data_IF_635129430078
#
_entry.id   IF_635129430078
#
_cell.length_a   1.000
_cell.length_b   1.000
_cell.length_c   1.000
_cell.angle_alpha   90.00
_cell.angle_beta   90.00
_cell.angle_gamma   90.00
#
_symmetry.space_group_name_H-M   'P 1'
#
loop_
_entity.id
_entity.type
_entity.pdbx_description
1 polymer ?
#
# COMPACT_ATOMS: atom_id res chain seq x y z
N UNK A 1 13.10 -17.69 8.49
CA UNK A 1 12.02 -17.53 8.90
C UNK A 1 11.39 -16.81 8.25
N UNK A 2 10.18 -16.76 7.67
CA UNK A 2 9.45 -16.17 6.82
C UNK A 2 8.84 -15.17 7.58
N UNK A 3 9.30 -13.83 7.93
CA UNK A 3 7.74 -12.80 8.49
C UNK A 3 7.01 -13.08 7.83
N UNK A 4 5.88 -13.53 8.10
CA UNK A 4 4.84 -13.49 7.26
C UNK A 4 3.70 -12.36 7.88
N UNK A 5 3.12 -11.29 7.64
CA UNK A 5 2.47 -10.46 8.29
C UNK A 5 0.92 -10.73 8.60
N UNK A 6 0.57 -11.34 9.39
CA UNK A 6 -0.44 -11.78 10.10
C UNK A 6 -1.50 -10.61 9.96
N UNK A 7 -2.70 -10.45 9.22
CA UNK A 7 -3.90 -9.85 9.22
C UNK A 7 -4.72 -10.29 10.25
N UNK A 8 -5.55 -9.36 10.81
CA UNK A 8 -6.38 -10.09 12.06
C UNK A 8 -7.72 -9.34 12.09
N UNK A 9 -8.65 -9.99 12.39
CA UNK A 9 -10.22 -8.52 12.32
C UNK A 9 -10.15 -7.80 13.25
N UNK A 10 -9.83 -7.26 13.72
CA UNK A 10 -10.07 -6.73 14.87
C UNK A 10 -11.15 -5.30 15.59
N UNK A 11 -12.10 -5.46 16.55
CA UNK A 11 -12.71 -4.11 16.66
C UNK A 11 -11.76 -2.73 16.58
N UNK A 12 -12.76 -1.96 16.57
CA UNK A 12 -11.61 -0.83 16.08
C UNK A 12 -11.83 0.04 17.58
N UNK A 13 -12.29 0.02 18.38
CA UNK A 13 -12.03 -0.08 20.07
C UNK A 13 -10.85 -0.86 20.53
N UNK A 14 -10.83 -1.73 20.49
CA UNK A 14 -9.11 -2.70 20.83
C UNK A 14 -8.28 -2.25 20.29
N UNK A 15 -8.14 -2.23 18.59
CA UNK A 15 -6.88 -1.31 17.90
C UNK A 15 -6.77 -0.21 19.16
N UNK A 16 -7.91 1.29 19.11
CA UNK A 16 -7.49 1.93 19.59
C UNK A 16 -6.73 1.46 20.86
N UNK A 17 -7.12 0.58 22.03
CA UNK A 17 -6.29 0.42 23.24
C UNK A 17 -5.27 -0.06 22.59
N UNK A 18 -4.90 -0.98 21.70
CA UNK A 18 -3.38 -1.62 21.28
C UNK A 18 -2.30 0.01 21.01
N UNK A 19 -3.02 0.92 20.16
CA UNK A 19 -2.42 2.02 19.96
C UNK A 19 -1.40 2.69 21.35
N UNK A 20 -2.37 2.73 22.50
CA UNK A 20 -2.56 3.39 23.88
C UNK A 20 -1.44 2.67 24.57
N UNK A 21 -1.52 0.88 24.06
CA UNK A 21 -0.77 0.60 24.88
C UNK A 21 0.66 0.46 24.09
N UNK A 22 1.58 1.57 24.95
CA UNK A 22 3.32 1.75 24.27
C UNK A 22 3.88 -0.25 24.63
N UNK A 23 2.94 -1.38 25.06
CA UNK A 23 3.97 -2.71 24.30
C UNK A 23 3.95 -2.64 22.72
N UNK A 24 5.48 -2.67 22.85
CA UNK A 24 6.49 -2.28 21.16
C UNK A 24 5.84 -3.54 20.27
N UNK A 25 4.45 -3.11 20.07
CA UNK A 25 3.58 -3.83 18.91
C UNK A 25 3.65 -2.78 17.47
N UNK A 26 4.63 -2.89 16.71
CA UNK A 26 3.96 -2.29 15.19
C UNK A 26 3.03 -2.84 14.46
N UNK A 27 1.76 -1.99 14.89
CA UNK A 27 0.51 -2.25 14.22
C UNK A 27 0.33 -1.19 13.19
N UNK A 28 -0.27 -1.47 12.18
CA UNK A 28 -0.70 -1.33 11.18
C UNK A 28 -2.19 -1.56 10.70
N UNK A 29 -3.01 -0.37 10.25
CA UNK A 29 -4.31 -1.15 10.01
C UNK A 29 -4.27 -0.42 8.47
N UNK A 30 -5.09 -1.36 7.73
CA UNK A 30 -5.41 -1.27 6.12
C UNK A 30 -6.57 -1.75 5.55
N UNK A 31 -6.82 -1.46 4.88
CA UNK A 31 -7.91 -2.87 3.87
C UNK A 31 -8.97 -2.45 4.31
N UNK A 32 -9.08 -1.36 4.95
CA UNK A 32 -10.96 -0.99 5.19
C UNK A 32 -11.84 -0.19 4.31
N UNK A 33 -11.92 -0.52 3.57
CA UNK A 33 -13.01 -0.22 2.81
C UNK A 33 -14.13 -0.90 3.00
N UNK A 34 -14.65 -2.19 3.14
CA UNK A 34 -15.83 -2.44 4.01
C UNK A 34 -16.39 -1.60 5.06
N UNK A 35 -15.26 -1.38 6.14
CA UNK A 35 -15.42 -1.04 7.43
C UNK A 35 -15.96 1.12 6.96
N UNK A 36 -15.21 1.66 5.99
CA UNK A 36 -15.72 2.81 5.48
C UNK A 36 -17.70 3.04 4.71
N UNK A 37 -17.25 1.78 3.85
CA UNK A 37 -18.94 1.87 3.56
C UNK A 37 -19.87 1.33 4.83
N UNK A 38 -19.72 0.38 5.36
CA UNK A 38 -20.64 0.00 6.87
C UNK A 38 -20.55 1.34 7.52
N UNK A 39 -19.46 1.92 8.11
CA UNK A 39 -19.88 2.87 9.24
C UNK A 39 -20.73 4.19 8.39
N UNK A 40 -20.71 4.08 6.99
CA UNK A 40 -21.28 5.60 6.46
C UNK A 40 -19.72 6.76 6.20
N UNK A 41 -18.85 6.47 6.52
CA UNK A 41 -17.32 7.38 6.86
C UNK A 41 -17.22 7.97 5.08
N UNK A 42 -17.44 6.84 4.15
CA UNK A 42 -17.50 6.65 3.41
C UNK A 42 -17.94 8.44 2.33
N UNK A 43 -18.92 8.27 3.11
CA UNK A 43 -19.62 10.24 2.50
C UNK A 43 -18.45 11.31 2.67
N UNK A 44 -17.34 11.39 4.16
CA UNK A 44 -16.79 12.02 4.46
C UNK A 44 -15.41 12.31 2.89
N UNK A 45 -15.69 10.79 2.53
CA UNK A 45 -14.39 10.71 1.45
C UNK A 45 -14.78 11.49 0.01
N UNK A 46 -16.14 11.19 -0.02
CA UNK A 46 -16.39 11.94 -1.20
C UNK A 46 -16.55 13.68 -1.42
N UNK A 47 -16.48 14.15 -0.27
CA UNK A 47 -15.85 16.05 -0.50
C UNK A 47 -14.59 16.27 -1.45
N UNK A 48 -13.40 15.00 -0.62
CA UNK A 48 -12.19 15.43 -1.32
C UNK A 48 -12.40 14.88 -2.87
N UNK A 49 -13.08 13.63 -2.88
CA UNK A 49 -13.10 12.95 -4.17
C UNK A 49 -13.34 13.72 -5.38
N UNK A 50 -14.30 14.67 -5.16
CA UNK A 50 -14.61 15.93 -6.16
C UNK A 50 -14.15 16.03 -6.75
N UNK A 51 -12.81 16.75 -5.73
CA UNK A 51 -11.65 17.36 -6.51
C UNK A 51 -10.49 16.36 -6.85
N UNK A 52 -10.49 15.44 -6.60
CA UNK A 52 -8.91 14.67 -7.10
C UNK A 52 -9.47 13.60 -8.28
N UNK A 53 -10.93 13.10 -8.07
CA UNK A 53 -11.23 12.57 -9.37
C UNK A 53 -10.85 12.85 -11.10
N UNK A 54 -10.10 12.31 -11.74
CA UNK A 54 -9.80 11.81 -12.74
C UNK A 54 -11.04 11.98 -13.80
N UNK A 55 -11.02 12.60 -14.80
CA UNK A 55 -12.17 12.39 -15.66
C UNK A 55 -11.83 11.07 -15.88
N UNK A 56 -13.28 9.85 -16.81
CA UNK A 56 -13.39 8.61 -17.18
C UNK A 56 -12.58 7.57 -16.09
N UNK A 57 -12.59 8.10 -14.90
CA UNK A 57 -12.66 6.71 -14.12
C UNK A 57 -13.38 5.54 -14.00
N UNK A 58 -12.78 4.20 -14.42
CA UNK A 58 -13.50 3.46 -14.29
C UNK A 58 -14.18 2.34 -12.69
N UNK A 59 -12.90 2.75 -11.72
CA UNK A 59 -13.06 2.10 -10.11
C UNK A 59 -12.40 3.03 -9.62
N UNK A 60 -13.16 3.46 -8.21
CA UNK A 60 -12.47 4.46 -7.17
C UNK A 60 -12.03 3.55 -6.29
N UNK A 61 -11.32 3.18 -5.60
CA UNK A 61 -10.52 2.77 -4.13
C UNK A 61 -10.05 3.68 -3.02
N UNK A 62 -11.06 3.54 -2.41
CA UNK A 62 -11.16 4.52 -0.87
C UNK A 62 -10.81 3.61 0.40
N UNK A 63 -8.97 3.99 1.13
CA UNK A 63 -9.44 3.17 2.21
C UNK A 63 -8.63 4.44 3.21
N UNK A 64 -8.65 3.47 4.55
CA UNK A 64 -7.87 4.64 5.86
C UNK A 64 -6.96 3.64 5.88
N UNK A 65 -6.07 4.02 6.34
CA UNK A 65 -4.64 3.52 7.38
C UNK A 65 -4.71 4.12 8.33
N UNK A 66 -3.96 3.42 9.24
CA UNK A 66 -3.53 4.13 10.52
C UNK A 66 -2.70 2.91 11.34
N UNK A 67 -1.15 3.85 12.07
CA UNK A 67 -0.35 3.00 12.26
C UNK A 67 -0.36 3.76 13.61
N UNK A 68 0.93 2.37 14.44
CA UNK A 68 1.41 2.91 16.13
C UNK A 68 2.59 3.67 15.61
N UNK A 69 3.31 4.12 16.70
CA UNK A 69 4.49 4.74 16.65
C UNK A 69 5.68 3.74 15.85
N UNK A 70 6.70 4.36 15.04
CA UNK A 70 7.67 3.54 14.31
C UNK A 70 7.30 2.47 13.97
N UNK A 71 5.85 1.96 13.76
CA UNK A 71 5.54 1.14 12.50
C UNK A 71 5.69 1.73 10.89
N UNK A 72 5.71 0.28 10.49
CA UNK A 72 6.26 0.93 8.79
C UNK A 72 5.65 -0.10 8.16
N UNK A 73 5.07 0.34 6.58
CA UNK A 73 4.77 -0.59 5.56
C UNK A 73 5.67 -1.20 4.59
N UNK A 74 5.21 -2.31 4.74
CA UNK A 74 6.56 -3.33 3.49
C UNK A 74 6.77 -2.08 2.16
N UNK A 75 7.66 -2.34 1.60
CA UNK A 75 8.01 -2.00 0.24
C UNK A 75 7.13 -2.60 -0.89
N UNK A 76 6.26 -2.02 -1.23
CA UNK A 76 5.42 -2.03 -2.22
C UNK A 76 5.18 -1.29 -3.45
N UNK A 77 4.17 -1.59 -4.59
CA UNK A 77 3.97 -0.51 -5.42
C UNK A 77 2.38 -0.45 -6.02
N UNK A 78 2.09 0.39 -6.30
CA UNK A 78 0.58 0.35 -6.86
C UNK A 78 0.27 0.22 -8.52
N UNK A 79 -0.10 -0.04 -9.23
CA UNK A 79 -0.77 -0.15 -11.04
C UNK A 79 -1.84 0.94 -10.75
N UNK A 80 -2.58 1.38 -9.86
CA UNK A 80 -4.03 2.49 -10.10
C UNK A 80 -3.12 3.87 -10.69
N UNK A 81 -3.58 4.13 -11.63
CA UNK A 81 -3.57 5.64 -12.48
C UNK A 81 -2.71 6.76 -11.52
N UNK A 82 -4.08 6.90 -10.50
CA UNK A 82 -3.48 8.01 -9.58
C UNK A 82 -3.63 7.48 -8.11
N UNK A 83 -3.03 7.21 -7.35
CA UNK A 83 -2.90 7.43 -5.37
C UNK A 83 -2.70 8.12 -5.06
N UNK A 84 -3.55 8.85 -4.35
CA UNK A 84 -3.83 10.09 -3.14
C UNK A 84 -3.45 9.43 -2.13
N UNK A 85 -2.34 10.28 -1.45
CA UNK A 85 -2.34 10.00 0.54
C UNK A 85 -2.45 10.92 1.41
N UNK A 86 -3.46 11.67 1.67
CA UNK A 86 -3.81 12.32 2.74
C UNK A 86 -3.79 12.20 3.90
N UNK A 87 -2.63 12.91 5.03
CA UNK A 87 -2.49 12.78 6.22
C UNK A 87 -3.49 13.59 6.99
N UNK A 88 -3.82 12.68 7.92
CA UNK A 88 -5.15 12.99 8.54
C UNK A 88 -4.78 13.55 9.72
N UNK A 89 -3.76 12.98 10.77
CA UNK A 89 -3.43 13.11 11.60
C UNK A 89 -1.93 12.39 12.06
N UNK A 90 -0.86 13.03 12.66
CA UNK A 90 -0.13 12.70 13.32
C UNK A 90 1.31 12.85 12.76
N UNK A 91 2.51 12.56 12.33
CA UNK A 91 3.42 12.29 11.27
C UNK A 91 4.08 10.79 11.01
N UNK A 92 4.30 11.22 9.67
CA UNK A 92 4.96 10.29 8.70
C UNK A 92 5.99 10.72 7.87
N UNK A 93 6.74 9.67 7.49
CA UNK A 93 7.83 9.49 6.74
C UNK A 93 7.29 8.64 5.66
N UNK A 94 7.55 8.92 4.59
CA UNK A 94 7.42 8.30 2.91
C UNK A 94 9.11 8.02 2.20
N UNK A 95 9.27 6.58 1.61
CA UNK A 95 10.21 6.48 1.24
C UNK A 95 9.98 6.28 -0.30
N UNK A 96 9.71 6.62 -1.09
CA UNK A 96 9.93 6.43 -2.43
C UNK A 96 10.84 5.82 -3.51
N UNK A 97 10.72 4.83 -4.11
CA UNK A 97 11.81 4.58 -5.15
C UNK A 97 10.93 4.41 -6.69
N UNK A 98 12.06 5.32 -7.68
CA UNK A 98 11.41 5.35 -9.04
C UNK A 98 10.86 3.59 -9.75
N UNK A 99 10.30 3.33 -10.48
CA UNK A 99 10.17 1.89 -11.18
C UNK A 99 11.37 1.45 -11.65
N UNK A 100 11.96 2.38 -12.54
CA UNK A 100 13.89 1.71 -13.04
C UNK A 100 14.69 1.24 -12.24
N UNK A 101 14.56 0.91 -10.55
CA UNK A 101 15.10 0.67 -9.70
C UNK A 101 14.61 -0.48 -9.13
N UNK A 102 13.52 -1.34 -9.83
CA UNK A 102 12.50 -2.12 -9.46
C UNK A 102 13.70 -3.13 -9.60
N UNK A 103 14.06 -3.31 -10.44
CA UNK A 103 15.17 -4.44 -11.31
C UNK A 103 16.23 -4.75 -10.02
N UNK A 104 16.63 -3.41 -8.99
CA UNK A 104 17.46 -4.20 -7.29
C UNK A 104 16.28 -4.37 -6.50
N UNK A 105 15.58 -4.67 -6.47
CA UNK A 105 14.49 -4.66 -4.98
C UNK A 105 13.77 -6.13 -5.37
N UNK A 106 14.43 -7.32 -5.83
CA UNK A 106 13.78 -8.45 -5.61
C UNK A 106 11.94 -8.33 -5.76
N UNK A 107 11.56 -7.58 -6.78
CA UNK A 107 10.60 -7.97 -6.90
C UNK A 107 9.61 -9.29 -6.89
N UNK A 108 8.43 -9.28 -5.99
CA UNK A 108 7.57 -10.43 -6.02
C UNK A 108 5.81 -9.74 -5.93
N UNK A 109 5.70 -10.70 -7.07
CA UNK A 109 4.56 -10.21 -7.63
C UNK A 109 3.18 -11.68 -7.36
N UNK A 110 2.36 -11.00 -6.37
CA UNK A 110 1.32 -11.66 -6.22
C UNK A 110 0.09 -11.61 -6.94
N UNK A 111 -0.52 -11.98 -8.02
CA UNK A 111 -1.64 -11.78 -8.39
C UNK A 111 -3.01 -12.04 -8.22
N UNK A 112 -2.91 -12.80 -7.23
CA UNK A 112 -3.83 -13.49 -6.20
C UNK A 112 -4.71 -12.97 -6.03
N UNK A 113 -3.93 -11.96 -4.93
CA UNK A 113 -4.17 -10.78 -4.34
C UNK A 113 -4.09 -9.55 -4.39
N UNK A 114 -3.72 -9.66 -6.20
CA UNK A 114 -3.00 -8.47 -6.99
C UNK A 114 -1.86 -7.30 -6.02
N UNK A 115 -1.08 -8.14 -5.11
CA UNK A 115 -0.28 -7.37 -4.40
C UNK A 115 0.95 -7.42 -5.58
N UNK A 116 1.89 -6.34 -5.30
CA UNK A 116 3.17 -6.32 -5.76
C UNK A 116 4.56 -5.42 -5.06
N UNK A 117 5.30 -6.72 -4.23
CA UNK A 117 5.61 -5.96 -2.99
C UNK A 117 7.67 -6.48 -3.41
N UNK A 118 8.24 -6.11 -2.01
CA UNK A 118 9.53 -6.33 -2.09
C UNK A 118 9.95 -6.86 -1.08
N UNK A 119 10.61 -8.30 -0.60
CA UNK A 119 11.18 -8.37 0.34
C UNK A 119 12.05 -7.79 1.43
N UNK A 120 12.64 -6.44 0.10
CA UNK A 120 13.76 -5.58 1.35
C UNK A 120 13.07 -4.65 1.79
N UNK A 121 13.54 -4.65 3.16
CA UNK A 121 13.31 -3.45 4.01
C UNK A 121 13.59 -2.20 3.72
N UNK A 122 13.28 -0.91 3.25
CA UNK A 122 13.97 0.00 3.27
C UNK A 122 14.49 0.66 4.58
N UNK A 123 13.59 0.37 5.45
CA UNK A 123 13.85 1.39 6.49
C UNK A 123 15.30 0.46 7.41
N UNK A 124 15.46 -0.66 7.48
CA UNK A 124 16.36 -1.53 7.98
C UNK A 124 16.98 -2.67 7.01
N UNK A 125 18.14 -2.29 6.04
CA UNK A 125 18.29 -2.80 5.02
C UNK A 125 18.94 -4.34 5.59
N UNK A 126 18.42 -5.52 4.97
CA UNK A 126 19.45 -6.35 5.29
C UNK A 126 20.29 -6.85 4.36
N UNK A 127 21.38 -7.67 5.28
CA UNK A 127 23.10 -7.75 4.51
C UNK A 127 22.78 -8.31 3.25
N UNK A 128 21.95 -9.01 3.38
CA UNK A 128 21.84 -10.09 1.98
C UNK A 128 21.49 -8.77 0.38
N UNK A 129 20.73 -7.88 0.59
CA UNK A 129 20.27 -6.97 -0.40
C UNK A 129 20.91 -5.76 -0.34
N UNK A 130 21.83 -4.99 0.75
CA UNK A 130 22.73 -3.78 0.52
C UNK A 130 23.42 -3.91 -0.72
N UNK A 131 24.43 -4.73 -1.58
CA UNK A 131 24.70 -4.37 -2.09
C UNK A 131 24.18 -3.84 -3.66
N UNK A 132 22.85 -4.13 -3.96
CA UNK A 132 21.85 -4.06 -4.94
C UNK A 132 21.06 -2.89 -4.34
N UNK A 133 20.91 -2.51 -2.99
CA UNK A 133 19.90 -1.28 -2.22
C UNK A 133 21.09 -0.18 -2.64
N UNK A 134 22.43 -0.40 -2.26
CA UNK A 134 23.10 1.07 -2.29
C UNK A 134 23.23 1.83 -3.71
N UNK A 135 22.40 0.92 -5.25
CA UNK A 135 22.38 1.23 -6.05
C UNK A 135 21.15 1.82 -6.39
N UNK A 136 20.54 1.82 -5.56
CA UNK A 136 18.83 2.72 -5.40
C UNK A 136 18.90 4.08 -5.07
N UNK A 137 17.80 4.51 -6.10
CA UNK A 137 17.79 6.27 -5.34
C UNK A 137 16.68 6.01 -4.97
N UNK A 138 16.45 6.34 -3.76
CA UNK A 138 15.82 7.08 -2.50
C UNK A 138 15.12 8.09 -2.13
N UNK A 139 14.16 8.84 -2.73
CA UNK A 139 13.32 9.91 -2.25
C UNK A 139 12.46 9.76 -1.02
N UNK A 140 13.18 10.81 0.31
CA UNK A 140 12.80 10.43 1.18
C UNK A 140 11.51 11.80 2.16
N UNK A 141 10.27 11.64 2.46
CA UNK A 141 9.54 12.83 2.36
C UNK A 141 8.96 12.79 3.83
N UNK A 142 8.75 13.50 4.53
CA UNK A 142 8.34 14.18 5.85
C UNK A 142 6.84 14.48 5.23
N UNK A 143 5.54 14.06 5.95
CA UNK A 143 4.36 14.08 5.72
C UNK A 143 3.39 14.80 7.34
N UNK A 144 2.86 16.08 6.57
CA UNK A 144 1.98 16.26 8.11
C UNK A 144 0.80 16.18 7.77
N UNK A 145 -0.48 16.79 8.68
CA UNK A 145 -1.47 16.24 8.55
C UNK A 145 -1.98 17.93 7.76
N UNK A 146 -2.81 17.22 6.55
CA UNK A 146 -3.70 18.32 5.60
C UNK A 146 -2.72 18.22 4.51
N UNK A 147 -1.37 17.74 4.93
CA UNK A 147 -0.41 17.32 3.11
C UNK A 147 -1.01 15.94 2.55
N UNK A 148 -1.27 15.94 0.99
CA UNK A 148 -1.49 14.89 0.34
C UNK A 148 -0.64 14.76 -0.68
N UNK A 149 -0.22 13.97 -1.08
CA UNK A 149 0.99 13.09 -1.84
C UNK A 149 0.22 12.13 -3.09
N UNK A 150 0.74 12.74 -4.36
CA UNK A 150 0.24 11.73 -5.51
C UNK A 150 1.69 10.60 -5.76
N UNK A 151 1.25 9.16 -5.80
CA UNK A 151 2.18 8.54 -6.31
C UNK A 151 1.98 7.74 -7.13
N UNK A 152 2.65 7.96 -8.47
CA UNK A 152 2.42 7.44 -9.79
C UNK A 152 2.53 5.97 -9.60
N UNK A 153 1.79 5.72 -10.65
CA UNK A 153 1.77 4.08 -10.92
C UNK A 153 3.20 3.47 -11.02
N UNK A 154 3.14 1.96 -10.31
CA UNK A 154 4.75 1.03 -10.53
C UNK A 154 6.02 2.29 -9.75
N UNK A 155 5.76 3.40 -9.17
CA UNK A 155 6.50 3.82 -7.88
C UNK A 155 6.69 3.18 -6.77
N UNK A 156 7.64 2.60 -5.77
CA UNK A 156 7.83 1.98 -4.75
C UNK A 156 7.71 2.93 -3.62
N UNK A 157 6.90 2.38 -2.96
CA UNK A 157 7.01 3.25 -1.74
C UNK A 157 6.72 2.46 0.21
N UNK A 158 7.39 3.00 0.41
CA UNK A 158 6.82 2.22 1.70
C UNK A 158 6.42 3.64 3.15
N UNK A 159 5.52 3.50 3.90
CA UNK A 159 5.39 4.85 4.76
C UNK A 159 5.87 3.90 6.24
N UNK A 160 6.52 4.68 6.82
CA UNK A 160 6.75 4.84 8.25
C UNK A 160 5.97 6.11 9.32
N UNK A 161 5.46 5.68 10.46
CA UNK A 161 4.64 6.19 11.17
C UNK A 161 5.03 6.90 12.31
N UNK A 162 5.84 8.23 12.31
CA UNK A 162 6.56 8.77 13.15
C UNK A 162 6.03 8.76 14.68
N UNK A 163 4.34 8.63 14.28
CA UNK A 163 3.68 9.12 15.45
C UNK A 163 2.70 8.28 14.84
N UNK A 164 1.55 8.03 16.11
CA UNK A 164 0.40 7.08 16.09
C UNK A 164 -0.19 8.30 15.13
N UNK A 165 -0.68 7.61 13.97
CA UNK A 165 -1.05 8.79 12.60
C UNK A 165 -1.64 7.72 11.90
N UNK A 166 -2.76 9.00 10.87
CA UNK A 166 -4.38 8.16 10.15
C UNK A 166 -3.74 8.79 9.14
N UNK A 167 -3.75 8.32 7.60
CA UNK A 167 -4.26 8.35 6.77
C UNK A 167 -5.13 8.21 5.44
N UNK A 168 -5.74 9.30 4.68
CA UNK A 168 -6.92 8.38 3.77
C UNK A 168 -6.16 8.38 2.70
N UNK A 169 -6.70 7.05 2.08
CA UNK A 169 -6.23 6.72 0.64
C UNK A 169 -7.19 6.93 -0.31
N UNK A 170 -6.51 7.42 -1.86
CA UNK A 170 -7.75 7.67 -2.60
C UNK A 170 -6.94 6.65 -3.87
N UNK A 171 -7.70 5.99 -4.34
CA UNK A 171 -6.99 5.21 -5.53
C UNK A 171 -7.95 5.62 -7.10
N UNK A 172 -7.56 5.91 -8.05
CA UNK A 172 -8.49 6.05 -9.46
C UNK A 172 -7.56 4.84 -10.23
N UNK A 173 -8.66 4.46 -11.01
CA UNK A 173 -7.89 4.00 -12.01
C UNK A 173 -9.25 4.14 -13.32
N UNK A 174 -8.48 4.63 -14.28
CA UNK A 174 -9.42 5.14 -15.63
C UNK A 174 -9.39 4.13 -16.60
N UNK A 175 -10.37 4.45 -17.78
CA UNK A 175 -11.19 3.28 -18.52
C UNK A 175 -9.29 2.57 -19.17
N UNK A 176 -8.54 3.88 -19.72
CA UNK A 176 -7.04 3.80 -20.37
C UNK A 176 -5.83 3.21 -19.69
N UNK A 177 -6.11 3.59 -18.10
CA UNK A 177 -5.12 2.46 -17.51
C UNK A 177 -5.49 1.27 -16.92
N UNK A 178 -7.62 0.78 -17.36
CA UNK A 178 -7.35 -0.15 -17.10
C UNK A 178 -6.91 -1.10 -18.35
N UNK A 179 -7.03 -0.65 -19.49
CA UNK A 179 -6.81 -0.98 -20.73
C UNK A 179 -4.78 -1.47 -20.41
N UNK A 180 -4.18 -0.64 -20.24
CA UNK A 180 -2.85 -0.39 -20.35
C UNK A 180 -2.26 -1.53 -18.85
N UNK A 181 -3.10 -2.22 -17.91
CA UNK A 181 -2.72 -3.17 -17.13
C UNK A 181 -3.59 -4.61 -18.05
N UNK A 182 -3.87 -4.33 -18.56
CA UNK A 182 -4.99 -5.72 -19.27
C UNK A 182 -3.74 -7.17 -19.04
N UNK A 183 -2.45 -7.13 -19.59
CA UNK A 183 -1.91 -8.04 -19.09
C UNK A 183 -1.84 -8.71 -17.98
N UNK A 184 -1.38 -7.55 -16.96
CA UNK A 184 -1.69 -8.38 -15.42
C UNK A 184 -2.84 -8.57 -14.84
N UNK A 185 -4.26 -8.19 -15.60
CA UNK A 185 -5.49 -8.58 -15.32
C UNK A 185 -5.74 -9.94 -15.86
N UNK A 186 -5.17 -10.39 -16.91
CA UNK A 186 -4.95 -11.45 -17.23
C UNK A 186 -4.12 -12.59 -16.82
N UNK A 187 -2.58 -12.04 -16.25
CA UNK A 187 -2.13 -12.77 -14.97
C UNK A 187 -2.80 -13.76 -13.96
N UNK A 188 -3.67 -12.35 -13.19
CA UNK A 188 -4.49 -12.62 -12.28
C UNK A 188 -5.37 -13.60 -12.61
N UNK A 189 -5.82 -13.58 -13.27
CA UNK A 189 -7.73 -14.96 -14.20
C UNK A 189 -6.57 -16.01 -14.22
N UNK A 190 -5.34 -16.14 -14.88
CA UNK A 190 -4.46 -17.65 -14.89
C UNK A 190 -4.26 -17.54 -13.77
N UNK A 191 -3.76 -17.03 -12.68
CA UNK A 191 -3.13 -17.70 -11.04
C UNK A 191 -4.46 -18.34 -10.51
N UNK A 192 -6.23 -17.31 -10.14
CA UNK A 192 -7.10 -17.84 -9.60
C UNK A 192 -7.43 -19.01 -10.20
N UNK A 193 -7.27 -19.31 -11.91
CA UNK A 193 -8.15 -20.87 -12.35
C UNK A 193 -6.64 -22.02 -12.29
N UNK A 194 -5.28 -20.93 -11.83
CA UNK A 194 -4.37 -22.31 -11.40
C UNK A 194 -4.69 -22.78 -10.10
N UNK A 195 -5.25 -21.84 -9.46
CA UNK A 195 -5.57 -21.81 -7.42
C UNK A 195 -6.39 -23.16 -7.31
N UNK A 196 -7.43 -23.18 -8.36
CA UNK A 196 -8.76 -23.38 -8.47
C UNK A 196 -8.71 -25.27 -8.97
N UNK A 197 -7.70 -25.19 -9.72
CA UNK A 197 -7.57 -26.15 -10.08
C UNK A 197 -6.16 -27.34 -9.76
N UNK A 198 -5.54 -26.38 -8.95
CA UNK A 198 -4.20 -27.15 -8.45
C UNK A 198 -3.47 -27.83 -9.40
N UNK A 199 -3.39 -27.20 -10.24
CA UNK A 199 -2.64 -27.56 -11.65
C UNK A 199 -1.11 -27.72 -11.53
N UNK A 200 -0.29 -26.58 -10.68
CA UNK A 200 0.75 -26.29 -10.44
C UNK A 200 0.84 -25.30 -9.39
N UNK A 201 1.98 -25.41 -8.60
CA UNK A 201 2.64 -24.84 -7.67
C UNK A 201 2.50 -23.06 -7.63
N UNK A 202 3.01 -22.58 -6.61
CA UNK A 202 2.69 -20.91 -6.94
C UNK A 202 3.66 -20.35 -7.76
N UNK A 203 3.51 -19.87 -8.97
CA UNK A 203 4.96 -19.58 -9.92
C UNK A 203 5.48 -18.32 -9.09
N UNK A 204 6.33 -18.22 -8.48
CA UNK A 204 7.04 -17.13 -7.91
C UNK A 204 8.26 -16.70 -9.29
N UNK A 205 7.54 -15.10 -10.00
CA UNK A 205 8.27 -14.99 -10.90
C UNK A 205 9.60 -13.57 -9.80
#
# INVERSE_FOLDING_TARGET
ENDSEIYLPLLLSEVVKLFQNKINNKIIIENNADFLEETGLLKTFRYNDSFLRPPLVSICKYDFMSGSEESYTPLRYNISHRNYYLVTSGLIQMKLIPPKNGKYLQKENDYDIFEFGSPVDPWEIQEEYKPEFDKVKVLDLELKPGQIINIPPYWWYSIKFKKVSSICYFGYRTYMSTISILPNLLMGLLQQQNIKREIVDKIKF
#
